data_IF_221423838198
#
_entry.id   IF_221423838198
#
_cell.length_a   1.000
_cell.length_b   1.000
_cell.length_c   1.000
_cell.angle_alpha   90.00
_cell.angle_beta   90.00
_cell.angle_gamma   90.00
#
_symmetry.space_group_name_H-M   'P 1'
#
loop_
_entity.id
_entity.type
_entity.pdbx_description
1 polymer ?
#
# COMPACT_ATOMS: atom_id res chain seq x y z
N UNK A 1 -5.67 -1.15 -21.25
CA UNK A 1 -4.47 -0.60 -21.12
C UNK A 1 -3.56 -1.25 -22.32
N UNK A 2 -2.92 -0.40 -22.79
CA UNK A 2 -1.67 -1.18 -23.21
C UNK A 2 -0.40 -1.55 -22.77
N UNK A 3 -0.17 -2.76 -22.47
CA UNK A 3 0.90 -3.42 -22.14
C UNK A 3 2.47 -2.74 -22.41
N UNK A 4 2.31 -2.37 -23.22
CA UNK A 4 3.52 -1.13 -23.79
C UNK A 4 3.69 0.01 -22.56
N UNK A 5 2.61 0.81 -22.65
CA UNK A 5 2.59 2.29 -21.67
C UNK A 5 2.87 1.69 -20.16
N UNK A 6 2.68 0.73 -19.83
CA UNK A 6 2.82 0.34 -18.61
C UNK A 6 4.32 -0.07 -17.57
N UNK A 7 5.15 -0.77 -19.18
CA UNK A 7 6.30 -1.29 -18.85
C UNK A 7 7.39 0.44 -18.70
N UNK A 8 7.01 1.08 -19.94
CA UNK A 8 7.44 2.46 -20.04
C UNK A 8 7.81 3.53 -18.55
N UNK A 9 6.05 3.44 -18.43
CA UNK A 9 5.91 4.13 -16.96
C UNK A 9 7.02 3.25 -15.32
N UNK A 10 7.18 2.44 -16.20
CA UNK A 10 8.21 1.63 -14.39
C UNK A 10 8.90 1.55 -14.24
N UNK A 11 9.88 1.66 -15.75
CA UNK A 11 11.04 2.45 -15.91
C UNK A 11 11.65 3.26 -15.59
N UNK A 12 10.47 4.62 -15.66
CA UNK A 12 10.65 5.68 -15.40
C UNK A 12 10.91 5.82 -13.83
N UNK A 13 10.67 4.97 -13.19
CA UNK A 13 9.91 5.51 -11.86
C UNK A 13 11.07 5.07 -10.75
N UNK A 14 11.52 6.31 -9.71
CA UNK A 14 12.74 6.31 -8.99
C UNK A 14 12.91 5.09 -8.41
N UNK A 15 13.51 4.63 -8.49
CA UNK A 15 14.24 3.26 -7.34
C UNK A 15 13.57 3.48 -6.29
N UNK A 16 13.40 2.71 -5.43
CA UNK A 16 12.93 2.72 -3.96
C UNK A 16 13.58 1.68 -3.26
N UNK A 17 14.26 1.79 -2.32
CA UNK A 17 14.79 0.58 -1.34
C UNK A 17 13.85 0.94 -0.19
N UNK A 18 14.09 -0.53 0.67
CA UNK A 18 13.45 -0.78 2.05
C UNK A 18 14.51 -0.11 2.61
N UNK A 19 13.83 0.45 3.49
CA UNK A 19 14.62 0.93 4.83
C UNK A 19 14.85 -0.27 6.21
N UNK A 20 16.30 -0.32 6.60
CA UNK A 20 16.37 -1.24 8.01
C UNK A 20 15.33 -0.94 9.18
N UNK A 21 15.53 0.48 9.52
CA UNK A 21 15.09 0.55 10.44
C UNK A 21 13.49 0.53 10.39
N UNK A 22 12.71 1.29 9.51
CA UNK A 22 11.40 1.64 9.76
C UNK A 22 10.62 0.88 8.89
N UNK A 23 11.39 0.20 7.61
CA UNK A 23 10.61 -0.62 6.73
C UNK A 23 9.76 -0.35 5.83
N UNK A 24 9.85 1.34 5.50
CA UNK A 24 8.79 1.91 4.62
C UNK A 24 10.46 2.05 3.29
N UNK A 25 9.54 2.14 2.24
CA UNK A 25 10.16 2.51 0.65
C UNK A 25 10.86 3.71 1.32
N UNK A 26 11.83 4.07 0.93
CA UNK A 26 12.77 5.84 0.55
C UNK A 26 13.34 5.20 -0.89
N UNK A 27 13.40 6.48 -1.16
CA UNK A 27 14.49 6.29 -2.82
C UNK A 27 15.73 5.95 -2.19
N UNK A 28 16.42 5.12 -3.64
CA UNK A 28 17.82 4.70 -3.21
C UNK A 28 18.92 5.98 -3.02
N UNK A 29 18.15 6.86 -4.31
CA UNK A 29 19.08 8.10 -4.31
C UNK A 29 19.18 9.22 -2.93
N UNK A 30 18.55 8.62 -2.03
CA UNK A 30 19.02 9.12 -0.61
C UNK A 30 19.88 8.29 0.16
N UNK A 31 20.83 8.61 1.12
CA UNK A 31 21.92 8.06 1.67
C UNK A 31 21.17 7.85 2.93
N UNK A 32 20.04 8.62 3.29
CA UNK A 32 19.65 8.49 4.52
C UNK A 32 17.65 8.29 4.36
N UNK A 33 17.11 7.46 5.10
CA UNK A 33 15.64 7.39 5.06
C UNK A 33 15.29 8.10 5.14
N UNK A 34 14.24 9.18 4.59
CA UNK A 34 13.11 10.23 4.40
C UNK A 34 12.38 10.43 5.37
N UNK A 35 12.09 9.13 6.81
CA UNK A 35 10.85 8.85 7.11
C UNK A 35 11.37 9.00 8.47
N UNK A 36 12.80 8.64 8.73
CA UNK A 36 12.89 7.72 10.11
C UNK A 36 14.62 8.34 10.36
N UNK A 37 15.58 9.26 9.33
CA UNK A 37 17.08 9.24 9.78
C UNK A 37 16.61 10.11 10.91
N UNK A 38 15.88 11.06 11.25
CA UNK A 38 15.86 12.11 12.59
C UNK A 38 15.14 11.69 13.53
N UNK A 39 14.42 10.42 13.84
CA UNK A 39 13.72 10.07 14.82
C UNK A 39 14.62 9.19 15.50
N UNK A 40 14.08 9.44 17.08
CA UNK A 40 14.64 9.14 18.14
C UNK A 40 13.71 7.38 18.03
N UNK A 41 14.35 6.35 18.99
CA UNK A 41 13.43 5.48 19.14
C UNK A 41 11.77 5.03 19.27
N UNK A 42 11.42 6.30 20.67
CA UNK A 42 10.17 6.31 21.34
C UNK A 42 9.10 6.84 19.61
N UNK A 43 9.86 8.02 19.00
CA UNK A 43 9.26 8.85 17.79
C UNK A 43 9.16 7.49 16.51
N UNK A 44 9.98 6.30 16.53
CA UNK A 44 10.59 5.37 15.20
C UNK A 44 9.02 4.53 15.54
N UNK A 45 8.68 4.00 16.96
CA UNK A 45 7.09 3.00 17.54
C UNK A 45 6.65 3.82 17.23
N UNK A 46 5.85 5.04 17.37
CA UNK A 46 4.94 5.38 16.95
C UNK A 46 4.54 5.99 15.21
N UNK A 47 5.98 5.86 14.77
CA UNK A 47 5.75 5.88 13.29
C UNK A 47 5.54 4.91 12.50
N UNK A 48 5.82 3.84 13.27
CA UNK A 48 5.00 2.08 12.70
C UNK A 48 3.73 1.99 13.11
N UNK A 49 3.34 2.09 14.24
CA UNK A 49 1.95 1.80 14.88
C UNK A 49 1.18 3.00 13.79
N UNK A 50 1.27 3.99 13.85
CA UNK A 50 0.46 4.94 12.50
C UNK A 50 0.65 4.15 10.93
N UNK A 51 1.45 3.86 11.12
CA UNK A 51 1.56 3.13 9.61
C UNK A 51 0.90 1.67 9.30
N UNK A 52 0.69 0.63 10.55
CA UNK A 52 0.47 -0.35 10.50
C UNK A 52 -1.30 -0.07 11.06
N UNK A 53 -1.87 1.16 11.73
CA UNK A 53 -2.91 1.30 11.47
C UNK A 53 -3.72 1.94 9.85
N UNK A 54 -3.27 2.69 9.41
CA UNK A 54 -3.11 3.08 8.60
C UNK A 54 -3.33 1.67 7.48
N UNK A 55 -2.43 0.97 7.43
CA UNK A 55 -2.82 -0.51 6.58
C UNK A 55 -3.76 -1.15 6.96
N UNK A 56 -4.10 -1.41 8.18
CA UNK A 56 -5.83 -1.89 8.58
C UNK A 56 -6.69 -1.48 8.08
N UNK A 57 -6.66 -0.21 8.89
CA UNK A 57 -8.04 0.69 7.72
C UNK A 57 -7.88 0.95 6.32
N UNK A 58 -7.02 0.40 5.62
CA UNK A 58 -7.53 0.44 4.27
C UNK A 58 -7.81 -0.95 3.75
N UNK A 59 -7.39 -2.05 4.42
CA UNK A 59 -7.72 -3.51 4.72
C UNK A 59 -9.25 -3.72 4.67
N UNK A 60 -10.31 -2.96 5.79
CA UNK A 60 -11.75 -2.70 5.73
C UNK A 60 -12.15 -2.26 4.71
N UNK A 61 -11.83 -1.94 4.23
CA UNK A 61 -12.49 -0.57 2.72
C UNK A 61 -12.68 -1.82 1.89
N UNK A 62 -11.14 -2.81 1.60
CA UNK A 62 -11.61 -3.94 0.75
C UNK A 62 -12.30 -4.89 0.89
N UNK A 63 -12.51 -5.23 2.10
CA UNK A 63 -13.96 -6.78 2.79
C UNK A 63 -15.03 -6.07 1.99
N UNK A 64 -15.33 -4.87 2.43
CA UNK A 64 -16.32 -4.34 2.22
C UNK A 64 -17.05 -4.18 0.28
N UNK A 65 -16.19 -3.74 -0.08
CA UNK A 65 -16.43 -3.96 -1.17
C UNK A 65 -16.73 -5.27 -1.98
N UNK A 66 -15.75 -6.48 -1.63
CA UNK A 66 -16.11 -7.62 -2.00
C UNK A 66 -17.34 -8.51 -1.49
N UNK A 67 -17.61 -8.08 -0.30
CA UNK A 67 -19.17 -8.06 0.13
C UNK A 67 -19.99 -7.86 -0.46
N UNK A 68 -19.88 -7.05 -0.74
CA UNK A 68 -21.02 -5.97 -1.72
C UNK A 68 -20.67 -6.80 -3.34
N UNK A 69 -19.97 -6.86 -3.37
CA UNK A 69 -19.96 -7.70 -5.12
C UNK A 69 -20.40 -8.77 -5.03
N UNK A 70 -20.06 -9.98 -3.79
CA UNK A 70 -20.71 -11.38 -3.37
C UNK A 70 -22.18 -10.90 -3.55
N UNK A 71 -22.69 -9.98 -2.71
CA UNK A 71 -24.27 -9.89 -2.68
C UNK A 71 -24.85 -9.72 -3.94
N UNK A 72 -24.55 -8.16 -4.82
CA UNK A 72 -25.09 -8.34 -6.10
C UNK A 72 -24.80 -9.93 -7.21
N UNK A 73 -23.47 -10.25 -7.00
CA UNK A 73 -23.11 -11.78 -7.65
C UNK A 73 -24.44 -12.55 -7.60
N UNK A 74 -24.93 -12.78 -6.25
CA UNK A 74 -25.98 -13.11 -5.76
C UNK A 74 -27.20 -13.38 -6.00
N UNK A 75 -27.61 -12.17 -5.54
CA UNK A 75 -29.03 -11.54 -6.45
C UNK A 75 -28.91 -12.10 -7.86
N UNK A 76 -28.00 -11.53 -9.04
CA UNK A 76 -27.84 -11.94 -10.43
C UNK A 76 -28.66 -13.27 -10.42
N UNK A 77 -27.70 -14.11 -9.61
CA UNK A 77 -27.56 -15.52 -10.18
C UNK A 77 -28.70 -16.24 -9.80
N UNK A 78 -29.49 -15.50 -8.40
CA UNK A 78 -30.73 -15.50 -8.38
C UNK A 78 -32.21 -15.51 -9.35
N UNK A 79 -31.70 -13.78 -9.82
CA UNK A 79 -32.67 -13.94 -10.88
C UNK A 79 -32.42 -14.61 -12.27
N UNK A 80 -31.97 -16.14 -12.79
CA UNK A 80 -31.68 -16.69 -13.64
C UNK A 80 -32.55 -18.08 -13.45
N UNK A 81 -32.54 -18.30 -11.82
CA UNK A 81 -33.25 -19.66 -11.34
C UNK A 81 -34.59 -19.17 -11.21
#
# INVERSE_FOLDING_TARGET
MSIGMSAAWRAKQPKQKRCDRCELYSPESLDKCIHCSDLNESELAQLKEQHQETLEDNSSFGKYLLFGAAIIGLLLLLSFL
#
